data_IF_377228599763
#
_entry.id   IF_377228599763
#
_cell.length_a   1.000
_cell.length_b   1.000
_cell.length_c   1.000
_cell.angle_alpha   90.00
_cell.angle_beta   90.00
_cell.angle_gamma   90.00
#
_symmetry.space_group_name_H-M   'P 1'
#
loop_
_entity.id
_entity.type
_entity.pdbx_description
1 polymer ?
#
# COMPACT_ATOMS: atom_id res chain seq x y z
N UNK A 1 16.12 -17.62 4.64
CA UNK A 1 15.58 -17.46 3.24
C UNK A 1 17.12 -16.81 1.97
N UNK A 2 16.87 -17.56 1.08
CA UNK A 2 17.82 -17.52 0.23
C UNK A 2 17.54 -16.03 -0.78
N UNK A 3 18.98 -15.08 -1.24
CA UNK A 3 18.67 -14.09 -1.68
C UNK A 3 17.48 -14.04 -3.28
N UNK A 4 17.66 -15.42 -3.95
CA UNK A 4 17.05 -15.36 -5.11
C UNK A 4 15.61 -15.51 -4.54
N UNK A 5 15.39 -16.15 -3.73
CA UNK A 5 13.40 -16.33 -2.98
C UNK A 5 13.16 -14.69 -2.70
N UNK A 6 14.17 -13.96 -1.78
CA UNK A 6 13.71 -12.82 -1.70
C UNK A 6 13.24 -11.85 -2.60
N UNK A 7 14.60 -11.96 -3.87
CA UNK A 7 14.18 -10.85 -4.97
C UNK A 7 12.51 -11.71 -6.02
N UNK A 8 12.66 -12.58 -5.50
CA UNK A 8 11.06 -13.17 -6.37
C UNK A 8 9.88 -12.40 -5.26
N UNK A 9 10.34 -12.87 -4.55
CA UNK A 9 8.72 -12.41 -3.19
C UNK A 9 8.75 -10.97 -3.32
N UNK A 10 9.65 -9.85 -3.78
CA UNK A 10 9.41 -8.48 -3.59
C UNK A 10 9.29 -8.23 -5.12
N UNK A 11 9.47 -9.12 -6.37
CA UNK A 11 8.78 -9.20 -7.71
C UNK A 11 7.54 -9.28 -7.55
N UNK A 12 7.07 -10.24 -7.08
CA UNK A 12 5.48 -11.04 -7.18
C UNK A 12 4.84 -9.48 -6.18
N UNK A 13 5.46 -8.89 -4.91
CA UNK A 13 4.68 -8.02 -4.23
C UNK A 13 4.90 -6.69 -5.04
N UNK A 14 5.72 -6.29 -5.95
CA UNK A 14 6.05 -5.52 -6.67
C UNK A 14 4.93 -5.04 -7.71
N UNK A 15 4.50 -6.43 -8.27
CA UNK A 15 3.75 -6.68 -9.26
C UNK A 15 1.96 -6.83 -9.05
N UNK A 16 1.61 -7.26 -7.91
CA UNK A 16 0.99 -6.82 -7.58
C UNK A 16 0.29 -5.35 -7.19
N UNK A 17 1.36 -4.83 -6.28
CA UNK A 17 1.31 -3.64 -6.31
C UNK A 17 0.24 -2.30 -7.17
N UNK A 18 1.57 -2.87 -8.21
CA UNK A 18 1.29 -2.12 -9.72
C UNK A 18 -0.22 -2.34 -9.98
N UNK A 19 -0.32 -3.44 -10.31
CA UNK A 19 -1.58 -4.15 -10.47
C UNK A 19 -2.73 -3.43 -9.77
N UNK A 20 -2.91 -3.48 -8.87
CA UNK A 20 -3.94 -3.21 -7.60
C UNK A 20 -3.87 -1.72 -7.67
N UNK A 21 -2.34 -0.38 -7.39
CA UNK A 21 -2.83 0.45 -7.72
C UNK A 21 -3.13 1.04 -8.93
N UNK A 22 -2.65 0.73 -10.12
CA UNK A 22 -3.43 0.53 -11.64
C UNK A 22 -5.10 0.44 -11.42
N UNK A 23 -5.16 -0.26 -10.53
CA UNK A 23 -7.09 -0.73 -10.57
C UNK A 23 -7.60 0.34 -9.79
N UNK A 24 -7.23 0.85 -8.75
CA UNK A 24 -7.20 1.82 -7.57
C UNK A 24 -7.65 3.08 -8.46
N UNK A 25 -6.09 3.41 -9.50
CA UNK A 25 -6.72 4.67 -10.38
C UNK A 25 -7.47 4.63 -11.31
N UNK A 26 -7.74 3.48 -11.56
CA UNK A 26 -9.03 3.18 -12.94
C UNK A 26 -10.10 3.29 -12.47
N UNK A 27 -10.06 2.80 -11.00
CA UNK A 27 -11.81 2.70 -10.69
C UNK A 27 -12.78 3.74 -10.88
N UNK A 28 -14.01 3.36 -11.33
CA UNK A 28 -15.31 4.44 -11.43
C UNK A 28 -15.63 4.04 -10.49
N UNK A 29 -17.41 4.88 -11.09
CA UNK A 29 -18.32 4.26 -10.02
C UNK A 29 -18.95 3.29 -9.94
N UNK A 30 -18.87 2.65 -11.22
CA UNK A 30 -19.09 1.17 -11.58
C UNK A 30 -18.15 0.31 -10.76
N UNK A 31 -17.36 0.48 -9.98
CA UNK A 31 -16.17 -0.46 -9.38
C UNK A 31 -16.65 -0.18 -8.00
N UNK A 32 -17.23 1.15 -7.54
CA UNK A 32 -17.46 1.64 -6.35
C UNK A 32 -18.58 0.73 -6.06
N UNK A 33 -19.88 0.75 -6.65
CA UNK A 33 -21.06 0.53 -7.07
C UNK A 33 -21.11 -1.51 -6.68
N UNK A 34 -20.01 -1.96 -7.39
CA UNK A 34 -19.48 -3.40 -7.26
C UNK A 34 -19.35 -3.86 -5.77
N UNK A 35 -18.35 -2.49 -4.96
CA UNK A 35 -18.12 -3.23 -3.76
C UNK A 35 -19.23 -2.97 -2.61
N UNK A 36 -20.27 -1.93 -3.05
CA UNK A 36 -21.46 -1.24 -2.12
C UNK A 36 -21.16 0.21 -1.52
N UNK A 37 -19.96 0.47 -2.18
CA UNK A 37 -19.32 1.79 -1.57
C UNK A 37 -19.88 2.99 -2.63
N UNK A 38 -21.21 3.06 -3.70
CA UNK A 38 -21.35 3.93 -4.65
C UNK A 38 -21.66 5.20 -3.40
N UNK A 39 -22.50 5.37 -2.32
CA UNK A 39 -22.37 7.00 -1.85
C UNK A 39 -21.30 7.52 -1.59
N UNK A 40 -19.91 6.70 -1.73
CA UNK A 40 -18.86 7.49 -1.45
C UNK A 40 -18.40 8.36 -2.90
N UNK A 41 -18.85 7.55 -3.98
CA UNK A 41 -19.15 8.14 -5.45
C UNK A 41 -19.68 9.46 -5.59
N UNK A 42 -21.14 9.57 -5.05
CA UNK A 42 -21.47 10.88 -5.36
C UNK A 42 -21.50 11.63 -4.15
N UNK A 43 -21.63 11.22 -2.91
CA UNK A 43 -21.75 12.51 -1.67
C UNK A 43 -20.13 12.80 -0.88
N UNK A 44 -19.19 12.30 -1.50
CA UNK A 44 -17.76 12.36 -1.17
C UNK A 44 -16.60 12.24 -1.74
N UNK A 45 -17.01 13.75 -2.70
CA UNK A 45 -15.78 13.86 -3.86
C UNK A 45 -14.26 13.48 -3.12
N UNK A 46 -14.07 13.83 -2.11
CA UNK A 46 -12.59 14.29 -1.12
C UNK A 46 -12.40 12.81 -0.97
N UNK A 47 -13.09 11.63 -1.01
CA UNK A 47 -12.63 10.42 -0.69
C UNK A 47 -12.28 9.96 -2.09
N UNK A 48 -13.00 9.51 -3.02
CA UNK A 48 -12.61 9.42 -4.08
C UNK A 48 -11.04 10.14 -4.33
N UNK A 49 -10.63 11.47 -4.16
CA UNK A 49 -9.47 11.92 -4.40
C UNK A 49 -8.60 11.26 -3.71
N UNK A 50 -9.09 11.16 -2.53
CA UNK A 50 -7.97 10.23 -1.35
C UNK A 50 -7.27 8.74 -1.62
N UNK A 51 -8.93 8.14 -2.52
CA UNK A 51 -8.50 6.65 -2.93
C UNK A 51 -7.59 6.66 -3.99
N UNK A 52 -7.57 7.72 -4.95
CA UNK A 52 -6.94 7.65 -6.23
C UNK A 52 -5.77 7.93 -5.77
N UNK A 53 -5.16 9.17 -4.95
CA UNK A 53 -3.96 9.34 -4.82
C UNK A 53 -3.59 8.28 -3.89
N UNK A 54 -4.04 7.63 -3.35
CA UNK A 54 -3.44 6.42 -2.40
C UNK A 54 -2.72 5.30 -3.50
N UNK A 55 -3.85 5.41 -4.85
CA UNK A 55 -3.79 4.79 -5.92
C UNK A 55 -2.11 4.90 -5.95
N UNK A 56 -1.69 5.91 -6.64
CA UNK A 56 -0.32 6.61 -7.41
C UNK A 56 0.70 6.51 -5.54
N UNK A 57 0.47 6.40 -4.51
CA UNK A 57 1.42 5.91 -3.36
C UNK A 57 1.70 4.37 -3.64
N UNK A 58 0.52 3.35 -3.70
CA UNK A 58 0.99 2.18 -4.02
C UNK A 58 1.61 1.76 -4.65
N UNK A 59 1.51 2.68 -5.89
CA UNK A 59 2.21 2.28 -7.81
C UNK A 59 3.57 2.73 -7.43
N UNK A 60 4.01 3.68 -6.58
CA UNK A 60 5.18 4.06 -6.37
C UNK A 60 5.98 3.18 -5.52
N UNK A 61 5.17 2.29 -4.71
CA UNK A 61 5.97 1.43 -3.53
C UNK A 61 6.47 0.24 -4.10
N UNK A 62 5.16 0.21 -5.29
CA UNK A 62 5.54 -1.01 -6.31
C UNK A 62 6.95 -0.88 -6.91
N UNK A 63 6.93 0.03 -7.40
CA UNK A 63 8.33 0.73 -8.35
C UNK A 63 9.32 0.47 -7.48
N UNK A 64 9.34 0.76 -6.00
CA UNK A 64 10.32 0.66 -5.59
C UNK A 64 11.19 -0.67 -4.83
N UNK A 65 10.11 -1.15 -4.67
CA UNK A 65 10.32 -2.95 -4.58
C UNK A 65 10.80 -3.98 -5.50
N UNK A 66 9.90 -3.01 -6.94
CA UNK A 66 10.96 -3.62 -7.97
C UNK A 66 12.57 -3.69 -8.06
N UNK A 67 12.98 -2.38 -8.21
CA UNK A 67 14.22 -1.46 -7.93
C UNK A 67 15.13 -1.97 -6.69
N UNK A 68 14.66 -2.51 -5.61
CA UNK A 68 14.97 -3.18 -4.70
C UNK A 68 15.56 -4.39 -4.60
N UNK A 69 14.27 -5.22 -5.78
CA UNK A 69 14.69 -6.54 -5.78
C UNK A 69 15.43 -7.15 -6.78
N UNK A 70 16.41 -5.91 -7.18
CA UNK A 70 17.10 -6.39 -8.49
C UNK A 70 18.76 -6.15 -7.59
N UNK A 71 18.84 -5.91 -6.35
CA UNK A 71 19.97 -5.81 -5.51
C UNK A 71 19.56 -5.16 -4.33
N UNK A 72 19.00 -6.21 -3.23
CA UNK A 72 18.99 -6.06 -2.10
C UNK A 72 19.88 -5.35 -1.44
N UNK A 73 20.86 -5.76 -1.38
CA UNK A 73 21.87 -5.63 -0.46
C UNK A 73 22.22 -4.42 -1.24
N UNK A 74 22.62 -3.62 -2.03
CA UNK A 74 22.69 -2.14 -2.35
C UNK A 74 21.45 -1.63 -1.96
N UNK A 75 20.23 -2.30 -1.91
CA UNK A 75 19.06 -1.31 -1.78
C UNK A 75 18.59 -0.94 -0.29
N UNK A 76 19.36 -1.89 0.74
CA UNK A 76 19.25 -1.83 2.24
C UNK A 76 18.07 -0.81 2.84
N UNK A 77 19.43 0.69 2.59
CA UNK A 77 18.80 1.79 2.88
C UNK A 77 17.46 2.25 2.09
N UNK A 78 17.24 1.83 1.35
CA UNK A 78 15.56 2.50 0.54
C UNK A 78 14.48 1.40 1.31
N UNK A 79 14.97 0.58 1.56
CA UNK A 79 13.99 -0.55 2.15
C UNK A 79 13.36 -0.52 3.36
N UNK A 80 14.64 0.71 4.51
CA UNK A 80 14.77 0.89 6.03
C UNK A 80 13.75 1.89 5.58
N UNK A 81 14.15 3.14 4.43
CA UNK A 81 13.38 4.54 4.03
C UNK A 81 11.72 3.96 4.13
N UNK A 82 11.25 2.93 3.44
CA UNK A 82 9.86 2.56 3.04
C UNK A 82 9.44 1.86 3.94
N UNK A 83 9.99 1.19 5.06
CA UNK A 83 9.33 0.50 6.49
C UNK A 83 8.89 1.65 7.10
N UNK A 84 9.82 2.87 7.45
CA UNK A 84 9.68 3.98 8.18
C UNK A 84 8.44 4.80 8.06
N UNK A 85 8.32 4.60 6.16
CA UNK A 85 7.39 5.70 5.42
C UNK A 85 5.65 5.04 6.01
N UNK A 86 6.05 3.28 5.61
CA UNK A 86 4.79 2.47 5.59
C UNK A 86 4.68 2.72 7.24
N UNK A 87 5.13 2.41 8.49
CA UNK A 87 4.91 2.63 9.70
C UNK A 87 4.19 4.03 10.50
N UNK A 88 4.48 5.35 9.54
CA UNK A 88 4.56 6.57 9.89
C UNK A 88 2.90 6.28 9.00
N UNK A 89 2.29 6.18 7.66
CA UNK A 89 1.23 5.52 7.15
C UNK A 89 0.31 4.97 7.64
N UNK A 90 0.95 3.88 8.54
CA UNK A 90 0.15 3.24 9.47
C UNK A 90 -1.00 4.02 10.49
N UNK A 91 0.14 4.76 11.15
CA UNK A 91 -0.19 5.44 12.60
C UNK A 91 -1.27 6.53 11.83
N UNK A 92 -0.69 7.30 11.00
CA UNK A 92 -1.83 8.28 10.81
C UNK A 92 -2.89 8.08 10.21
N UNK A 93 -3.34 7.03 9.35
CA UNK A 93 -4.27 6.26 8.52
C UNK A 93 -4.96 5.63 9.84
N UNK A 94 -4.23 4.84 11.18
CA UNK A 94 -5.43 4.69 12.16
C UNK A 94 -5.54 5.84 12.82
N UNK A 95 -4.90 6.55 13.50
CA UNK A 95 -4.90 7.96 14.13
C UNK A 95 -5.94 9.03 13.14
N UNK A 96 -5.89 8.82 12.33
CA UNK A 96 -7.06 9.60 11.49
C UNK A 96 -8.47 9.18 11.57
N UNK A 97 -8.82 7.90 11.29
CA UNK A 97 -9.70 6.72 11.20
C UNK A 97 -10.45 7.00 13.04
N UNK A 98 -9.55 6.83 14.05
CA UNK A 98 -9.73 7.27 15.33
C UNK A 98 -10.23 8.28 15.70
N UNK A 99 -9.91 9.47 15.19
CA UNK A 99 -9.85 10.53 15.48
C UNK A 99 -11.82 11.41 14.93
N UNK A 100 -11.84 10.98 13.47
CA UNK A 100 -12.65 11.45 12.71
C UNK A 100 -14.11 10.42 12.99
N UNK A 101 -14.28 9.84 13.57
CA UNK A 101 -15.13 8.65 14.10
C UNK A 101 -15.43 7.45 12.85
N UNK A 102 -14.42 7.58 11.58
CA UNK A 102 -14.76 6.87 10.48
C UNK A 102 -15.09 5.45 11.26
N UNK A 103 -16.31 4.74 10.43
CA UNK A 103 -16.23 3.44 10.69
C UNK A 103 -15.06 2.15 10.29
N UNK A 104 -14.30 1.50 10.61
CA UNK A 104 -13.34 0.08 10.78
C UNK A 104 -12.74 0.14 9.60
N UNK A 105 -14.16 -0.20 8.63
CA UNK A 105 -14.57 -0.50 7.43
C UNK A 105 -13.55 0.47 6.44
N UNK A 106 -13.62 1.79 6.33
CA UNK A 106 -12.67 2.96 5.69
C UNK A 106 -11.09 3.31 6.06
N UNK A 107 -10.64 2.38 7.06
CA UNK A 107 -9.36 2.70 7.75
C UNK A 107 -8.29 1.51 7.87
N UNK A 108 -9.20 0.49 8.23
CA UNK A 108 -8.20 -0.79 8.78
C UNK A 108 -8.23 -1.43 8.07
N UNK A 109 -8.33 -1.65 6.39
CA UNK A 109 -7.68 -2.47 5.46
C UNK A 109 -6.48 -2.02 5.62
N UNK A 110 -6.58 -0.93 4.82
CA UNK A 110 -5.37 0.10 4.40
C UNK A 110 -4.26 0.13 5.66
N UNK A 111 -4.32 0.14 6.72
CA UNK A 111 -3.88 -0.23 7.95
C UNK A 111 -3.31 -1.41 8.44
N UNK A 112 -4.23 -2.54 7.97
CA UNK A 112 -3.68 -4.14 8.33
C UNK A 112 -2.58 -4.27 6.90
N UNK A 113 -3.24 -3.65 6.19
CA UNK A 113 -2.02 -4.28 4.92
C UNK A 113 -0.60 -3.09 4.78
N UNK A 114 -0.97 -1.93 5.74
CA UNK A 114 0.50 -1.32 5.34
C UNK A 114 1.48 -2.00 6.59
N UNK A 115 1.16 -2.48 7.61
CA UNK A 115 1.46 -3.23 8.85
C UNK A 115 1.68 -5.20 8.29
N UNK A 116 1.35 -5.73 7.46
CA UNK A 116 1.89 -7.22 6.70
C UNK A 116 2.84 -6.92 6.00
N UNK A 117 3.32 -5.60 5.00
CA UNK A 117 4.13 -4.85 4.44
C UNK A 117 5.43 -4.72 5.26
N UNK A 118 5.03 -4.11 6.40
CA UNK A 118 5.99 -3.64 7.08
C UNK A 118 6.74 -4.67 7.77
N UNK A 119 6.54 -5.78 8.38
CA UNK A 119 6.94 -7.11 8.61
C UNK A 119 7.49 -7.89 7.94
N UNK A 120 6.82 -7.82 6.43
CA UNK A 120 7.62 -9.01 5.46
C UNK A 120 9.05 -8.12 5.05
N UNK A 121 9.06 -6.07 4.77
CA UNK A 121 10.00 -5.70 4.17
C UNK A 121 10.94 -6.12 5.52
N UNK A 122 10.50 -5.96 6.52
CA UNK A 122 11.89 -6.20 7.98
C UNK A 122 12.35 -7.57 7.86
N UNK A 123 11.84 -8.58 7.84
CA UNK A 123 11.81 -9.85 7.61
C UNK A 123 13.29 -10.22 6.08
N UNK A 124 12.89 -9.31 5.23
CA UNK A 124 14.00 -9.27 3.87
C UNK A 124 14.79 -8.61 4.16
N UNK A 125 14.85 -7.79 4.96
CA UNK A 125 15.65 -6.51 5.81
C UNK A 125 16.72 -7.28 6.87
N UNK A 126 16.35 -8.02 7.65
CA UNK A 126 17.14 -8.62 8.76
C UNK A 126 17.59 -9.59 8.10
N UNK A 127 17.38 -10.59 7.58
CA UNK A 127 18.09 -11.93 6.92
C UNK A 127 18.88 -12.07 5.98
#
# INVERSE_FOLDING_TARGET
MSQTTKSIILRVISIAFLIGGIGRLIATECVFELFGMQHLWSDQPFVIYNYKALAVFVIWIGIILFICSKDIIKHKSVIRGSILALAIFFLVTLLTGIITGLGLQFFLVDSIFSLLLIVLLYIIQTE
#
